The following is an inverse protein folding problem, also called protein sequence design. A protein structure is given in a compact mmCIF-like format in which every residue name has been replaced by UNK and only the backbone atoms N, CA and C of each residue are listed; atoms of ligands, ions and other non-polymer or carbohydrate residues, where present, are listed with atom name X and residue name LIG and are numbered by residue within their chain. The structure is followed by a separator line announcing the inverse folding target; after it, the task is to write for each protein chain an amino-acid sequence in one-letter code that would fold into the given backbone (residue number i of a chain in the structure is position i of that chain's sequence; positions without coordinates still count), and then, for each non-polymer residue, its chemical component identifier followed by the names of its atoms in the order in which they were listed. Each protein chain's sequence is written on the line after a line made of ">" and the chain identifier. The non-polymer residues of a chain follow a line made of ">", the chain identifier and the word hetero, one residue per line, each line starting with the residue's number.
data_IF_908467968338
#
_entry.id   IF_908467968338
#
_cell.length_a   1.000
_cell.length_b   1.000
_cell.length_c   1.000
_cell.angle_alpha   90.00
_cell.angle_beta   90.00
_cell.angle_gamma   90.00
#
_symmetry.space_group_name_H-M   'P 1'
#
loop_
_entity.id
_entity.type
_entity.pdbx_description
1 polymer ?
#
# COMPACT_ATOMS: atom_id res chain seq x y z
N UNK A 1 43.77 15.40 5.63
CA UNK A 1 42.34 14.96 6.35
C UNK A 1 42.19 13.72 5.71
N UNK A 2 41.96 13.06 7.10
CA UNK A 2 42.18 11.72 7.20
C UNK A 2 41.04 11.19 6.55
N UNK A 3 40.50 10.21 5.70
CA UNK A 3 39.30 9.17 4.94
C UNK A 3 39.06 8.82 5.95
N UNK A 4 38.03 9.09 6.81
CA UNK A 4 37.39 8.59 7.54
C UNK A 4 36.31 7.76 6.41
N UNK A 5 36.46 6.58 6.37
CA UNK A 5 35.28 6.07 5.29
C UNK A 5 34.11 5.58 6.35
N UNK A 6 33.39 6.74 5.34
CA UNK A 6 31.97 6.81 5.77
C UNK A 6 31.04 5.41 5.71
N UNK A 7 30.50 4.65 7.27
CA UNK A 7 30.34 3.68 6.82
C UNK A 7 28.45 3.62 6.06
N UNK A 8 28.61 2.27 5.46
CA UNK A 8 27.13 2.51 4.61
C UNK A 8 26.11 2.58 5.69
N UNK A 9 25.62 2.25 6.36
CA UNK A 9 24.74 2.86 7.16
C UNK A 9 24.68 4.00 8.23
N UNK A 10 25.35 4.90 7.94
CA UNK A 10 25.52 6.31 8.70
C UNK A 10 25.31 7.11 7.35
N UNK A 11 25.36 6.37 5.68
CA UNK A 11 25.04 7.52 4.80
C UNK A 11 23.16 7.17 4.55
N UNK A 12 22.96 5.71 4.83
CA UNK A 12 21.54 5.50 4.34
C UNK A 12 20.50 5.94 5.80
N UNK A 13 21.39 6.21 6.95
CA UNK A 13 20.56 7.02 7.92
C UNK A 13 20.42 8.67 7.27
N UNK A 14 21.18 9.06 6.96
CA UNK A 14 21.20 10.64 6.74
C UNK A 14 20.42 10.60 5.17
N UNK A 15 20.15 9.91 4.76
CA UNK A 15 19.92 9.53 3.45
C UNK A 15 18.12 9.71 3.73
N UNK A 16 18.09 8.50 4.68
CA UNK A 16 16.58 8.15 4.73
C UNK A 16 16.00 9.51 5.85
N UNK A 17 17.11 9.83 6.56
CA UNK A 17 16.29 11.44 7.49
C UNK A 17 15.96 12.66 6.49
N UNK A 18 16.73 12.94 5.51
CA UNK A 18 16.68 13.94 4.24
C UNK A 18 15.19 13.26 3.77
N UNK A 19 15.32 12.45 3.02
CA UNK A 19 13.81 11.92 2.71
C UNK A 19 12.66 11.67 3.67
N UNK A 20 12.50 11.86 5.01
CA UNK A 20 11.35 11.87 5.40
C UNK A 20 10.70 13.56 5.28
N UNK A 21 11.83 14.63 5.61
CA UNK A 21 11.70 15.72 5.84
C UNK A 21 11.21 16.01 4.03
N UNK A 22 11.95 15.58 2.82
CA UNK A 22 11.94 15.99 1.62
C UNK A 22 10.33 15.18 0.96
N UNK A 23 10.01 14.29 1.67
CA UNK A 23 8.60 13.69 1.36
C UNK A 23 7.54 13.66 2.18
N UNK A 24 7.85 14.52 3.35
CA UNK A 24 6.92 14.89 4.23
C UNK A 24 5.39 15.24 3.37
N UNK A 25 5.20 15.90 2.46
CA UNK A 25 4.16 15.77 1.23
C UNK A 25 3.26 14.38 1.35
N UNK A 26 4.03 13.27 1.48
CA UNK A 26 4.01 12.26 0.82
C UNK A 26 2.22 11.52 1.74
N UNK A 27 2.55 12.09 3.44
CA UNK A 27 2.14 11.69 4.53
C UNK A 27 0.70 12.44 4.06
N UNK A 28 0.99 14.20 3.71
CA UNK A 28 -0.61 15.42 3.80
C UNK A 28 -1.20 14.10 2.82
N UNK A 29 -0.60 13.76 1.81
CA UNK A 29 -1.50 12.97 0.42
C UNK A 29 -2.49 12.17 1.12
N UNK A 30 -1.19 10.99 2.26
CA UNK A 30 -2.52 9.95 2.47
C UNK A 30 -3.22 10.21 3.29
N UNK A 31 -3.12 11.37 4.63
CA UNK A 31 -4.34 11.72 5.33
C UNK A 31 -5.44 12.94 4.21
N UNK A 32 -5.08 13.14 3.02
CA UNK A 32 -6.38 13.48 2.48
C UNK A 32 -7.51 12.47 1.55
N UNK A 33 -6.21 12.04 1.67
CA UNK A 33 -7.14 10.74 0.42
C UNK A 33 -7.76 9.71 0.95
N UNK A 34 -7.41 9.47 2.30
CA UNK A 34 -8.17 8.77 3.30
C UNK A 34 -9.36 9.37 3.70
N UNK A 35 -9.08 11.09 3.78
CA UNK A 35 -10.75 11.93 4.15
C UNK A 35 -11.78 11.51 3.06
N UNK A 36 -11.03 11.40 1.85
CA UNK A 36 -12.11 11.46 0.54
C UNK A 36 -12.91 9.71 0.78
N UNK A 37 -11.52 9.02 0.48
CA UNK A 37 -12.18 7.46 1.17
C UNK A 37 -13.59 7.43 2.01
N UNK A 38 -12.92 8.38 2.72
CA UNK A 38 -14.49 7.69 4.41
C UNK A 38 -15.48 9.04 3.47
N UNK A 39 -15.70 9.82 3.01
CA UNK A 39 -16.74 10.29 2.05
C UNK A 39 -17.18 9.53 1.86
N UNK A 40 -16.48 9.07 0.74
CA UNK A 40 -16.91 8.09 -0.52
C UNK A 40 -17.90 6.56 0.34
N UNK A 41 -17.41 6.17 1.63
CA UNK A 41 -17.87 5.14 2.31
C UNK A 41 -19.17 5.44 2.75
N UNK A 42 -19.80 6.75 3.21
CA UNK A 42 -20.88 7.29 4.08
C UNK A 42 -22.05 7.18 2.96
N UNK A 43 -21.78 7.06 1.61
CA UNK A 43 -22.65 6.69 0.31
C UNK A 43 -23.27 5.43 0.80
N UNK A 44 -22.84 4.32 2.03
CA UNK A 44 -22.96 3.08 1.46
C UNK A 44 -21.66 2.20 0.56
N UNK A 45 -21.40 1.00 0.65
CA UNK A 45 -20.74 0.11 -0.23
C UNK A 45 -21.16 -0.61 -0.85
N UNK A 46 -22.62 -0.89 -0.55
CA UNK A 46 -23.30 -1.71 -0.83
C UNK A 46 -24.82 -1.74 -0.28
N UNK A 47 -25.67 -1.70 -1.12
CA UNK A 47 -27.24 -1.55 -0.63
C UNK A 47 -28.26 -2.90 -1.37
N UNK A 48 -28.99 -3.67 -0.25
CA UNK A 48 -29.81 -4.94 -0.86
C UNK A 48 -31.18 -4.68 -0.42
N UNK A 49 -32.13 -4.62 -1.23
CA UNK A 49 -33.08 -4.71 -0.59
C UNK A 49 -34.22 -5.77 -0.92
N UNK A 50 -35.18 -6.46 -0.07
CA UNK A 50 -36.13 -7.23 -0.30
C UNK A 50 -37.28 -6.78 -0.15
N UNK A 51 -38.52 -7.02 -0.91
CA UNK A 51 -39.55 -6.69 -1.05
C UNK A 51 -40.39 -8.12 -0.88
N UNK A 52 -41.30 -7.97 0.33
CA UNK A 52 -42.92 -9.05 0.41
C UNK A 52 -44.46 -8.67 0.41
N UNK A 53 -44.96 -8.61 -0.21
CA UNK A 53 -45.87 -8.20 -0.43
C UNK A 53 -46.10 -6.69 0.82
N UNK A 54 -45.94 -6.67 2.09
CA UNK A 54 -46.46 -5.65 2.92
C UNK A 54 -44.67 -5.42 3.66
N UNK A 55 -44.07 -5.88 3.25
CA UNK A 55 -42.64 -5.50 4.01
C UNK A 55 -41.34 -5.15 3.30
N UNK A 56 -41.22 -4.12 2.79
CA UNK A 56 -39.71 -3.48 2.44
C UNK A 56 -38.69 -3.68 3.62
N UNK A 57 -37.76 -4.15 3.32
CA UNK A 57 -36.51 -4.15 4.07
C UNK A 57 -35.55 -3.55 3.24
N UNK A 58 -35.07 -2.42 3.46
CA UNK A 58 -33.53 -2.17 2.65
C UNK A 58 -32.31 -1.90 3.64
N UNK A 59 -31.26 -2.55 3.36
CA UNK A 59 -30.11 -2.54 4.13
C UNK A 59 -29.49 -1.94 3.52
N UNK A 60 -28.31 -1.28 4.06
CA UNK A 60 -27.36 -0.37 4.04
C UNK A 60 -25.90 -0.83 4.20
N UNK A 61 -25.04 -1.56 3.68
CA UNK A 61 -23.49 -1.86 3.94
C UNK A 61 -22.93 -0.70 4.38
N UNK A 62 -22.45 -0.28 5.46
CA UNK A 62 -20.97 0.88 5.44
C UNK A 62 -19.57 0.07 6.22
N UNK A 63 -18.57 -0.33 4.91
CA UNK A 63 -17.46 -0.99 5.01
C UNK A 63 -16.19 -0.01 4.91
N UNK A 64 -14.98 -0.13 5.27
CA UNK A 64 -13.90 0.54 4.83
C UNK A 64 -13.38 0.15 4.28
N UNK A 65 -13.75 -0.51 3.14
CA UNK A 65 -13.35 -1.19 1.88
C UNK A 65 -12.39 -0.54 1.17
N UNK A 66 -13.15 1.03 0.67
CA UNK A 66 -12.93 2.12 -0.14
C UNK A 66 -11.27 3.01 0.33
N UNK A 67 -11.39 2.85 2.06
CA UNK A 67 -10.42 3.39 2.66
C UNK A 67 -8.99 2.64 2.17
N UNK A 68 -9.38 0.92 2.45
CA UNK A 68 -8.23 -0.33 2.15
C UNK A 68 -7.58 0.08 0.89
N UNK A 69 -8.81 -0.12 -0.18
CA UNK A 69 -8.23 -0.11 -1.37
C UNK A 69 -7.30 1.41 -1.90
N UNK A 70 -8.06 2.12 -1.62
CA UNK A 70 -7.63 3.99 -1.71
C UNK A 70 -6.07 3.81 -1.03
N UNK A 71 -5.84 3.55 -0.11
CA UNK A 71 -4.38 3.01 1.20
C UNK A 71 -3.93 2.45 0.23
N UNK A 72 -3.93 1.06 -0.80
CA UNK A 72 -3.28 0.38 -1.17
C UNK A 72 -2.76 1.29 -2.42
N UNK A 73 -3.59 1.71 -2.92
CA UNK A 73 -3.14 2.06 -4.07
C UNK A 73 -2.08 3.37 -4.66
N UNK A 74 -2.26 4.25 -3.38
CA UNK A 74 -1.61 5.42 -2.98
C UNK A 74 0.25 4.86 -2.53
N UNK A 75 0.49 3.66 -2.02
CA UNK A 75 1.59 3.08 -1.85
C UNK A 75 2.29 2.28 -2.80
N UNK A 76 1.56 2.06 -3.66
CA UNK A 76 2.13 1.12 -5.15
C UNK A 76 2.33 2.80 -5.82
N UNK A 77 1.41 3.58 -6.38
CA UNK A 77 2.14 4.89 -6.90
C UNK A 77 3.52 5.63 -6.72
N UNK A 78 3.08 6.03 -4.64
CA UNK A 78 4.18 6.66 -4.26
C UNK A 78 5.47 5.83 -4.29
N UNK A 79 5.72 4.43 -4.89
CA UNK A 79 6.94 3.39 -4.35
C UNK A 79 6.91 3.57 -6.10
N UNK A 80 6.35 3.77 -6.84
CA UNK A 80 6.72 4.26 -8.37
C UNK A 80 7.56 5.39 -8.43
N UNK A 81 6.89 6.70 -7.81
CA UNK A 81 7.37 7.81 -7.87
C UNK A 81 8.20 7.89 -7.70
N UNK A 82 8.67 7.56 -6.25
CA UNK A 82 10.35 7.50 -5.76
C UNK A 82 11.52 7.14 -6.69
N UNK A 83 11.08 5.70 -7.45
CA UNK A 83 11.93 5.32 -8.00
C UNK A 83 12.55 6.42 -9.19
N UNK A 84 11.82 7.77 -9.57
CA UNK A 84 11.99 8.49 -10.76
C UNK A 84 13.30 9.26 -11.00
N UNK A 85 14.02 9.67 -12.24
CA UNK A 85 14.79 9.76 -12.71
C UNK A 85 15.39 11.20 -11.44
N UNK A 86 14.05 12.21 -11.78
CA UNK A 86 14.68 13.21 -10.98
C UNK A 86 15.14 12.94 -9.77
N UNK A 87 13.74 12.33 -8.87
CA UNK A 87 14.23 12.10 -7.24
C UNK A 87 15.81 10.99 -7.05
N UNK A 88 16.00 9.86 -7.76
CA UNK A 88 17.44 9.56 -8.31
C UNK A 88 18.43 10.63 -8.52
N UNK A 89 18.27 11.56 -9.33
CA UNK A 89 19.18 12.28 -9.71
C UNK A 89 19.89 13.34 -8.27
N UNK A 90 18.47 14.05 -7.72
CA UNK A 90 18.58 14.67 -6.46
C UNK A 90 19.30 13.46 -5.33
N UNK A 91 19.68 12.69 -5.74
CA UNK A 91 19.76 11.51 -3.99
C UNK A 91 21.40 11.19 -4.50
N UNK A 92 21.79 11.62 -5.85
CA UNK A 92 23.45 11.29 -5.92
C UNK A 92 23.83 12.85 -5.97
N UNK A 93 23.39 13.70 -5.33
CA UNK A 93 23.75 15.07 -4.62
C UNK A 93 24.62 14.89 -3.59
N UNK A 94 24.41 13.25 -2.72
CA UNK A 94 24.99 12.98 -1.82
C UNK A 94 26.28 12.14 -2.19
N UNK A 95 27.52 11.97 -1.63
CA UNK A 95 28.55 10.85 -1.90
C UNK A 95 28.03 9.70 -1.60
N UNK A 96 26.51 8.49 -2.66
CA UNK A 96 25.69 7.45 -2.20
C UNK A 96 25.96 6.62 -3.18
N UNK A 97 26.15 5.71 -3.04
CA UNK A 97 26.21 4.46 -3.91
C UNK A 97 24.55 3.49 -4.21
N UNK A 98 24.67 3.32 -4.94
CA UNK A 98 23.18 2.71 -5.46
C UNK A 98 22.04 1.67 -4.24
N UNK A 99 23.35 1.16 -3.59
CA UNK A 99 22.87 0.42 -2.73
C UNK A 99 22.58 0.93 -1.61
N UNK A 100 22.84 1.99 -0.99
CA UNK A 100 22.49 2.90 -0.14
C UNK A 100 21.22 3.61 -0.21
N UNK A 101 21.10 4.21 -1.80
CA UNK A 101 19.50 4.63 -2.24
C UNK A 101 18.66 3.94 -1.93
N UNK A 102 18.60 3.06 -2.69
CA UNK A 102 17.40 1.42 -2.66
C UNK A 102 17.48 0.86 -1.36
N UNK A 103 18.32 0.82 0.02
CA UNK A 103 18.13 0.48 1.52
C UNK A 103 17.44 1.99 1.95
N UNK A 104 17.96 3.03 1.54
CA UNK A 104 17.46 4.03 2.11
C UNK A 104 15.77 4.29 1.56
N UNK A 105 15.25 4.06 0.09
CA UNK A 105 13.99 3.79 -0.23
C UNK A 105 12.97 2.79 0.67
N UNK A 106 13.99 1.24 0.63
CA UNK A 106 13.51 0.24 1.24
C UNK A 106 12.91 0.91 2.94
N UNK A 107 13.60 1.61 3.78
CA UNK A 107 13.44 1.44 5.03
C UNK A 107 11.99 3.00 4.60
N UNK A 108 12.21 3.82 3.79
CA UNK A 108 11.30 5.40 3.52
C UNK A 108 9.76 4.00 3.36
N UNK A 109 9.69 3.43 2.32
CA UNK A 109 8.36 2.33 1.99
C UNK A 109 8.07 1.73 2.92
N UNK A 110 8.84 0.91 4.27
CA UNK A 110 8.40 0.45 5.18
C UNK A 110 7.70 1.54 6.30
N UNK A 111 8.29 2.48 6.55
CA UNK A 111 7.97 2.85 7.25
C UNK A 111 6.47 3.99 7.40
N UNK A 112 6.41 4.12 5.52
CA UNK A 112 4.79 4.63 4.89
C UNK A 112 4.60 3.53 4.95
N UNK A 113 4.46 2.12 4.99
CA UNK A 113 3.54 1.29 5.36
C UNK A 113 2.48 0.96 6.45
N UNK A 114 3.70 1.24 7.31
CA UNK A 114 3.87 1.23 9.01
C UNK A 114 2.52 2.57 9.36
N UNK A 115 2.91 3.57 8.99
CA UNK A 115 1.44 4.90 9.26
C UNK A 115 0.27 4.18 8.32
N UNK A 116 0.44 3.86 7.00
CA UNK A 116 -0.78 4.07 6.11
C UNK A 116 -1.91 2.64 6.89
N UNK A 117 -0.72 1.65 7.37
CA UNK A 117 -1.35 0.09 7.54
C UNK A 117 -2.17 0.77 9.52
N UNK A 118 -1.58 1.91 9.82
CA UNK A 118 -2.49 2.38 11.14
C UNK A 118 -3.35 3.09 11.11
N UNK A 119 -3.10 3.94 10.32
CA UNK A 119 -4.08 5.33 10.32
C UNK A 119 -5.39 4.68 9.16
N UNK A 120 -5.32 3.32 8.51
CA UNK A 120 -6.54 2.99 7.33
C UNK A 120 -7.41 2.16 8.70
N UNK A 121 -7.02 1.54 9.66
CA UNK A 121 -7.59 0.68 10.88
C UNK A 121 -7.97 1.92 11.54
N UNK A 122 -7.27 2.46 12.07
CA UNK A 122 -7.88 3.55 12.86
C UNK A 122 -9.25 4.59 12.06
N UNK A 123 -9.02 4.80 10.73
CA UNK A 123 -9.78 5.64 9.67
C UNK A 123 -11.24 4.49 9.41
N UNK A 124 -11.51 3.43 9.59
CA UNK A 124 -12.80 2.37 10.00
C UNK A 124 -13.15 2.63 10.99
N UNK A 125 -12.65 2.98 11.91
CA UNK A 125 -13.06 3.11 13.67
C UNK A 125 -13.57 4.51 13.59
N UNK A 126 -13.16 5.32 12.54
CA UNK A 126 -13.72 6.97 12.65
C UNK A 126 -14.73 7.04 11.47
N UNK A 127 -15.25 6.20 10.52
CA UNK A 127 -16.06 5.98 9.71
C UNK A 127 -16.96 5.36 10.88
N UNK A 128 -17.13 4.37 11.66
CA UNK A 128 -18.28 4.22 12.03
C UNK A 128 -19.25 5.37 13.64
N UNK A 129 -17.82 5.78 14.23
CA UNK A 129 -17.98 7.10 14.83
C UNK A 129 -19.40 7.87 13.95
N UNK A 130 -18.71 8.28 12.50
CA UNK A 130 -19.64 9.47 12.07
C UNK A 130 -21.12 8.92 11.58
N UNK A 131 -20.96 7.46 11.08
CA UNK A 131 -22.26 6.82 11.13
C UNK A 131 -23.25 6.68 12.09
N UNK A 132 -22.83 6.35 13.34
CA UNK A 132 -23.41 5.97 14.50
C UNK A 132 -23.84 7.11 14.89
N UNK A 133 -23.18 8.80 15.06
CA UNK A 133 -23.50 9.79 15.17
C UNK A 133 -24.65 10.97 14.22
N UNK A 134 -24.12 10.78 12.88
CA UNK A 134 -24.61 11.51 11.95
C UNK A 134 -25.73 10.86 10.51
N UNK A 135 -25.76 9.52 10.90
CA UNK A 135 -27.11 8.53 10.04
C UNK A 135 -28.07 7.81 10.62
N UNK A 136 -29.22 8.81 10.59
CA UNK A 136 -30.37 7.78 11.88
C UNK A 136 -30.33 6.42 11.09
N UNK A 137 -29.92 5.23 11.77
CA UNK A 137 -30.23 4.15 11.49
C UNK A 137 -30.61 3.39 12.98
N UNK A 138 -32.22 3.30 13.09
CA UNK A 138 -33.08 2.79 13.92
C UNK A 138 -33.40 1.11 12.95
N UNK A 139 -32.83 0.13 13.82
CA UNK A 139 -31.96 0.15 14.42
C UNK A 139 -30.74 -0.84 13.71
N UNK A 140 -29.28 -0.02 14.25
CA UNK A 140 -28.19 -0.73 13.56
C UNK A 140 -28.23 -2.05 13.99
N UNK A 141 -28.37 -2.72 13.36
CA UNK A 141 -28.02 -4.94 13.84
C UNK A 141 -26.71 -4.96 13.99
N UNK A 142 -26.48 -5.00 15.09
CA UNK A 142 -25.01 -5.23 15.04
C UNK A 142 -24.14 -4.36 16.49
N UNK A 143 -25.00 -3.49 16.51
CA UNK A 143 -24.31 -2.81 18.06
C UNK A 143 -23.42 -3.08 19.04
N UNK A 144 -23.89 -4.20 19.44
CA UNK A 144 -23.56 -5.23 20.62
C UNK A 144 -21.95 -5.95 20.02
N UNK A 145 -21.30 -5.65 19.01
CA UNK A 145 -20.31 -6.33 18.66
C UNK A 145 -19.01 -5.28 19.26
N UNK A 146 -18.64 -6.08 20.40
CA UNK A 146 -17.19 -5.04 21.15
C UNK A 146 -15.91 -5.82 19.92
N UNK A 147 -15.05 -5.15 19.67
CA UNK A 147 -14.14 -5.90 19.00
C UNK A 147 -13.18 -6.17 19.88
N UNK A 148 -12.37 -7.64 20.00
CA UNK A 148 -11.57 -7.33 20.82
C UNK A 148 -10.79 -6.74 20.50
N UNK A 149 -9.62 -6.00 21.27
CA UNK A 149 -8.29 -5.52 20.82
C UNK A 149 -7.34 -6.31 20.19
N UNK A 150 -7.16 -7.62 20.43
CA UNK A 150 -6.44 -8.75 19.48
C UNK A 150 -7.26 -8.26 17.78
N UNK A 151 -7.69 -8.31 17.64
CA UNK A 151 -8.37 -8.68 16.32
C UNK A 151 -8.47 -7.05 15.46
N UNK A 152 -8.02 -6.12 16.35
CA UNK A 152 -7.87 -4.40 15.75
C UNK A 152 -6.46 -4.76 15.39
N UNK A 153 -5.32 -5.50 16.53
CA UNK A 153 -4.07 -5.18 16.02
C UNK A 153 -3.55 -6.45 15.20
N UNK A 154 -4.24 -7.50 15.14
CA UNK A 154 -3.74 -8.49 13.91
C UNK A 154 -4.44 -7.94 12.63
N UNK A 155 -5.43 -6.90 12.23
CA UNK A 155 -6.06 -5.82 11.34
C UNK A 155 -4.87 -5.07 10.91
N UNK A 156 -4.08 -4.39 12.09
CA UNK A 156 -2.91 -3.21 11.88
C UNK A 156 -2.03 -4.12 11.35
N UNK A 157 -1.17 -5.40 11.87
CA UNK A 157 -0.65 -5.98 11.62
C UNK A 157 -0.57 -6.38 10.47
N UNK A 158 -1.50 -7.09 9.68
CA UNK A 158 -2.38 -7.42 8.58
C UNK A 158 -1.49 -6.34 7.55
N UNK A 159 -2.28 -5.12 7.40
CA UNK A 159 -2.71 -4.25 6.98
C UNK A 159 -1.01 -3.42 6.54
N UNK A 160 -0.46 -3.16 7.56
CA UNK A 160 1.01 -3.27 7.07
C UNK A 160 1.77 -4.17 6.26
N UNK A 161 1.52 -5.56 6.70
CA UNK A 161 2.38 -6.43 5.66
C UNK A 161 1.86 -6.34 4.01
N UNK A 162 0.80 -6.10 3.95
CA UNK A 162 0.30 -5.83 2.73
C UNK A 162 0.41 -4.51 1.74
N UNK A 163 0.73 -3.49 2.70
CA UNK A 163 1.29 -2.37 2.21
C UNK A 163 2.53 -2.65 1.75
N UNK A 164 3.76 -3.45 2.77
CA UNK A 164 4.61 -3.48 2.67
C UNK A 164 5.27 -4.83 0.99
N UNK A 165 3.64 -5.43 1.25
CA UNK A 165 4.05 -6.18 -0.24
C UNK A 165 3.59 -5.55 -1.64
N UNK A 166 2.60 -5.00 -0.97
CA UNK A 166 2.29 -3.81 -2.88
C UNK A 166 3.45 -2.72 -2.88
N UNK A 167 3.75 -2.05 -1.95
CA UNK A 167 4.91 -0.93 -1.65
C UNK A 167 5.96 -1.99 -2.83
N UNK A 168 6.70 -2.81 -2.28
CA UNK A 168 7.72 -3.50 -2.95
C UNK A 168 7.69 -4.05 -4.24
N UNK A 169 6.44 -4.49 -4.39
CA UNK A 169 5.89 -5.14 -5.86
C UNK A 169 5.80 -3.53 -6.39
N UNK A 170 5.02 -2.38 -5.95
CA UNK A 170 5.19 -0.80 -7.27
C UNK A 170 6.69 0.03 -7.34
N UNK A 171 7.46 -0.50 -5.93
CA UNK A 171 9.41 -0.17 -5.83
C UNK A 171 9.27 -0.84 -7.55
N UNK A 172 9.49 -2.30 -7.59
CA UNK A 172 10.46 -3.37 -8.45
C UNK A 172 9.88 -2.69 -9.83
N UNK A 173 8.42 -2.71 -10.40
CA UNK A 173 7.46 -2.05 -11.38
C UNK A 173 8.09 -0.86 -11.29
N UNK A 174 8.50 0.05 -10.78
CA UNK A 174 8.74 1.46 -10.79
C UNK A 174 10.40 1.69 -11.26
N UNK A 175 10.98 0.95 -10.79
CA UNK A 175 12.47 0.33 -11.27
C UNK A 175 12.60 -0.22 -12.60
N UNK A 176 11.84 -1.31 -13.60
CA UNK A 176 11.45 -1.73 -14.18
C UNK A 176 11.07 -0.55 -15.04
N UNK A 177 10.36 0.74 -15.32
CA UNK A 177 9.71 1.30 -16.25
C UNK A 177 11.22 2.34 -16.24
N UNK A 178 11.90 2.60 -15.71
CA UNK A 178 12.68 3.21 -16.10
C UNK A 178 13.96 2.63 -16.81
N UNK A 179 14.05 1.18 -17.38
CA UNK A 179 15.29 0.43 -18.12
C UNK A 179 15.28 1.19 -19.19
N UNK A 180 14.14 1.03 -19.73
CA UNK A 180 14.12 1.64 -21.50
C UNK A 180 12.22 2.96 -21.54
N UNK A 181 12.68 3.73 -22.55
CA UNK A 181 12.04 5.05 -22.68
C UNK A 181 10.43 4.99 -22.87
N UNK A 182 10.16 3.39 -23.02
CA UNK A 182 8.55 3.38 -23.18
C UNK A 182 8.17 2.57 -22.20
N UNK A 183 9.11 2.00 -21.26
CA UNK A 183 8.36 1.46 -20.42
C UNK A 183 6.99 1.90 -19.01
N UNK A 184 7.84 3.50 -19.19
CA UNK A 184 6.70 4.14 -18.14
C UNK A 184 5.09 3.96 -18.69
N UNK A 185 4.95 3.95 -20.44
CA UNK A 185 3.71 3.96 -21.12
C UNK A 185 3.18 2.38 -21.47
N UNK A 186 4.05 1.58 -21.42
CA UNK A 186 3.75 0.05 -21.73
C UNK A 186 2.97 -0.53 -20.39
N UNK A 187 3.85 -0.20 -19.01
CA UNK A 187 3.70 -0.91 -17.76
C UNK A 187 1.96 -1.04 -17.47
N UNK A 188 1.84 0.12 -17.25
CA UNK A 188 0.10 1.01 -16.59
C UNK A 188 -0.70 0.20 -17.94
N UNK A 189 -0.63 -0.04 -19.28
CA UNK A 189 -1.55 -0.48 -19.96
C UNK A 189 -1.30 -1.60 -19.60
N UNK A 190 -0.29 -2.52 -19.67
CA UNK A 190 -0.44 -3.91 -18.84
C UNK A 190 -1.24 -4.07 -17.61
N UNK A 191 -0.47 -3.38 -16.75
CA UNK A 191 -1.64 -3.95 -15.63
C UNK A 191 -2.94 -3.59 -16.08
N UNK A 192 -3.46 -2.33 -16.32
CA UNK A 192 -4.89 -2.16 -16.57
C UNK A 192 -5.55 -3.06 -17.13
N UNK A 193 -4.82 -3.36 -18.62
CA UNK A 193 -5.48 -5.02 -19.35
C UNK A 193 -5.61 -5.86 -18.94
N UNK A 194 -4.55 -6.59 -17.84
CA UNK A 194 -4.66 -7.19 -16.70
C UNK A 194 -5.50 -7.37 -15.41
N UNK A 195 -6.06 -6.61 -15.25
CA UNK A 195 -6.85 -6.19 -14.51
C UNK A 195 -8.21 -6.36 -14.95
N UNK A 196 -8.44 -5.84 -16.05
CA UNK A 196 -9.82 -5.81 -16.64
C UNK A 196 -9.83 -6.95 -17.37
N UNK A 197 -8.63 -8.17 -18.17
CA UNK A 197 -9.25 -9.14 -18.01
C UNK A 197 -9.26 -10.11 -17.39
N UNK A 198 -8.66 -9.95 -16.19
CA UNK A 198 -9.17 -10.31 -14.76
C UNK A 198 -10.21 -10.59 -14.32
N UNK A 199 -11.01 -8.95 -14.26
CA UNK A 199 -12.28 -8.93 -13.84
C UNK A 199 -13.55 -9.63 -14.99
N UNK A 200 -12.72 -9.74 -16.11
CA UNK A 200 -13.69 -10.60 -16.73
C UNK A 200 -13.79 -12.01 -17.35
N UNK A 201 -12.43 -12.45 -16.51
CA UNK A 201 -12.68 -14.41 -16.65
C UNK A 201 -12.82 -14.69 -15.73
N UNK A 202 -13.48 -15.43 -14.76
CA UNK A 202 -12.98 -16.36 -13.64
C UNK A 202 -11.85 -17.29 -13.95
N UNK A 203 -10.63 -17.14 -14.01
CA UNK A 203 -9.22 -17.81 -14.05
C UNK A 203 -8.62 -18.48 -12.51
N UNK A 204 -9.47 -20.08 -12.56
CA UNK A 204 -8.69 -20.58 -11.26
C UNK A 204 -7.25 -19.78 -10.80
N UNK A 205 -6.29 -19.93 -11.91
CA UNK A 205 -5.00 -19.44 -11.40
C UNK A 205 -5.11 -17.99 -10.60
N UNK A 206 -5.86 -17.11 -10.98
CA UNK A 206 -5.84 -16.20 -9.72
C UNK A 206 -6.42 -16.45 -8.25
N UNK A 207 -7.37 -16.94 -8.68
CA UNK A 207 -8.52 -17.40 -7.44
C UNK A 207 -7.55 -18.33 -6.55
N UNK A 208 -6.70 -19.24 -7.24
CA UNK A 208 -5.46 -20.15 -6.12
C UNK A 208 -4.85 -18.46 -5.83
N UNK A 209 -3.96 -17.93 -6.94
CA UNK A 209 -3.25 -16.58 -5.77
C UNK A 209 -3.83 -16.06 -5.53
N UNK A 210 -4.61 -15.52 -5.05
CA UNK A 210 -5.56 -15.02 -3.91
C UNK A 210 -5.86 -15.65 -2.97
N UNK A 211 -6.31 -16.96 -2.48
CA UNK A 211 -6.41 -17.76 -1.40
C UNK A 211 -4.89 -18.07 -1.36
N UNK A 212 -3.99 -18.44 -2.33
CA UNK A 212 -2.96 -18.48 -1.10
C UNK A 212 -2.36 -17.06 -0.15
N UNK A 213 -2.57 -15.90 -0.55
CA UNK A 213 -2.10 -14.70 0.18
C UNK A 213 -3.39 -14.25 1.22
N UNK A 214 -4.89 -14.79 1.03
CA UNK A 214 -6.32 -14.10 1.76
C UNK A 214 -6.50 -15.36 2.83
N UNK A 215 -6.40 -16.79 2.33
CA UNK A 215 -6.72 -17.55 2.95
C UNK A 215 -5.80 -18.41 4.40
N UNK A 216 -4.76 -17.45 4.21
CA UNK A 216 -4.03 -18.43 5.80
C UNK A 216 -4.64 -17.90 6.81
N UNK A 217 -4.69 -18.98 7.56
CA UNK A 217 -5.46 -19.32 9.00
C UNK A 217 -4.06 -18.73 10.30
N UNK A 218 -2.73 -19.21 9.58
CA UNK A 218 -1.49 -19.04 10.24
C UNK A 218 -0.63 -17.67 10.27
N UNK A 219 -0.76 -17.00 11.28
CA UNK A 219 0.15 -15.87 11.63
C UNK A 219 1.34 -15.85 10.86
N UNK A 220 1.91 -16.80 11.45
CA UNK A 220 3.50 -16.70 11.12
C UNK A 220 3.82 -17.06 9.78
N UNK A 221 2.98 -17.94 9.25
CA UNK A 221 3.16 -18.31 7.52
C UNK A 221 2.91 -17.03 6.83
N UNK A 222 1.70 -16.24 7.68
CA UNK A 222 1.62 -15.33 6.39
C UNK A 222 2.65 -13.96 6.19
N UNK A 223 3.00 -13.65 7.89
CA UNK A 223 4.56 -13.16 7.64
C UNK A 223 5.62 -13.45 7.00
N UNK A 224 5.81 -14.98 6.90
CA UNK A 224 7.13 -15.46 6.35
C UNK A 224 6.75 -15.30 5.05
N UNK A 225 5.50 -15.60 4.15
CA UNK A 225 4.90 -15.58 2.96
C UNK A 225 5.33 -14.35 2.53
N UNK A 226 4.78 -13.03 3.27
CA UNK A 226 4.62 -11.55 2.62
C UNK A 226 6.07 -10.89 2.61
N UNK A 227 6.89 -11.70 3.73
CA UNK A 227 8.33 -11.21 4.12
C UNK A 227 9.48 -11.54 2.91
N UNK A 228 9.16 -13.23 2.88
CA UNK A 228 10.17 -13.60 1.26
C UNK A 228 9.82 -13.17 -0.03
N UNK A 229 8.55 -13.00 0.09
CA UNK A 229 8.15 -12.34 -1.31
C UNK A 229 8.66 -10.68 -1.87
N UNK A 230 8.31 -9.79 -1.14
CA UNK A 230 8.64 -8.72 -0.53
C UNK A 230 10.60 -8.44 -0.67
N UNK A 231 11.01 -9.04 -0.19
CA UNK A 231 12.59 -9.26 -0.08
C UNK A 231 13.13 -9.93 -1.84
N UNK A 232 12.53 -10.41 -2.18
CA UNK A 232 12.40 -10.88 -3.67
C UNK A 232 12.23 -9.62 -4.30
N UNK A 233 11.27 -9.14 -4.06
CA UNK A 233 11.16 -7.88 -4.82
C UNK A 233 12.08 -6.83 -4.85
N UNK A 234 12.48 -6.53 -3.83
CA UNK A 234 13.61 -5.60 -3.41
C UNK A 234 14.87 -6.05 -3.85
N UNK A 235 15.54 -7.14 -4.13
CA UNK A 235 16.49 -8.07 -4.72
C UNK A 235 16.07 -8.09 -6.22
N UNK A 236 15.21 -8.07 -6.91
CA UNK A 236 14.82 -7.44 -8.36
C UNK A 236 15.15 -6.72 -8.36
N UNK A 237 14.66 -5.45 -7.76
CA UNK A 237 14.63 -4.57 -8.09
C UNK A 237 15.92 -3.43 -7.68
N UNK A 238 17.19 -4.05 -7.14
CA UNK A 238 18.47 -3.45 -6.78
C UNK A 238 19.16 -4.17 -7.90
N UNK A 239 19.12 -5.86 -8.42
CA UNK A 239 19.63 -6.04 -9.96
C UNK A 239 19.30 -5.09 -11.20
N UNK A 240 18.03 -4.84 -11.24
CA UNK A 240 17.20 -3.77 -12.56
C UNK A 240 18.02 -2.35 -12.16
N UNK A 241 18.22 -1.92 -11.13
CA UNK A 241 18.88 -0.81 -10.75
C UNK A 241 20.31 -0.66 -10.79
N UNK A 242 21.41 -1.81 -11.23
CA UNK A 242 22.51 -1.87 -11.28
C UNK A 242 23.25 -2.04 -12.89
N UNK A 243 22.21 -2.66 -13.86
CA UNK A 243 21.92 -2.36 -15.08
C UNK A 243 21.73 -0.73 -15.32
N UNK A 244 20.85 -0.08 -14.58
CA UNK A 244 21.16 1.06 -15.22
C UNK A 244 22.20 2.09 -15.08
N UNK A 245 23.20 1.97 -13.94
CA UNK A 245 24.47 2.51 -13.74
C UNK A 245 25.34 2.12 -15.20
N UNK A 246 25.20 0.82 -15.94
CA UNK A 246 26.17 0.33 -16.68
C UNK A 246 26.06 1.28 -17.87
N UNK A 247 24.76 1.87 -17.97
CA UNK A 247 24.67 2.57 -19.65
C UNK A 247 24.70 3.95 -19.35
N UNK A 248 25.13 4.21 -18.15
CA UNK A 248 25.52 5.74 -18.13
C UNK A 248 27.11 6.24 -18.37
#
# INVERSE_FOLDING_TARGET
>A
MSLNKVSLGMVVKKQFQYKLKAYASVFSSLVVLQLIAILFSLGGNGSSGSYNNNLSINTTLYTNTSVLILTMLWIVIHAIMITTKAERENGFTFVSNQLSNNLSNALFLLLASIVGGVTTILAGFLLRVIVYFFIDTNPIIGTGFTYQLSDVLIGIVAMIFYLILLGSFGYLLGMITQLHRMLPVIVPVLVIGIIITIAQTESDVIIRLSEFYYQETNALFFILKILVTSILCFLGAILVSNRLEARR
#
